data_IF_211635664477
#
_entry.id   IF_211635664477
#
_cell.length_a   1.000
_cell.length_b   1.000
_cell.length_c   1.000
_cell.angle_alpha   90.00
_cell.angle_beta   90.00
_cell.angle_gamma   90.00
#
_symmetry.space_group_name_H-M   'P 1'
#
loop_
_entity.id
_entity.type
_entity.pdbx_description
1 polymer ?
#
# COMPACT_ATOMS: atom_id res chain seq x y z
N UNK A 1 69.22 10.32 40.48
CA UNK A 1 68.42 9.51 39.57
C UNK A 1 66.65 9.53 39.94
N UNK A 2 66.77 9.32 40.95
CA UNK A 2 65.10 9.22 41.72
C UNK A 2 64.29 10.34 41.82
N UNK A 3 65.58 11.51 42.21
CA UNK A 3 64.41 13.03 42.33
C UNK A 3 64.40 13.79 41.09
N UNK A 4 64.89 13.28 39.54
CA UNK A 4 64.72 13.97 38.46
C UNK A 4 63.84 13.00 38.05
N UNK A 5 63.42 11.68 38.45
CA UNK A 5 61.96 10.78 37.62
C UNK A 5 60.77 11.44 38.51
N UNK A 6 61.18 11.84 39.71
CA UNK A 6 59.82 12.52 40.17
C UNK A 6 59.79 13.61 39.73
N UNK A 7 60.49 14.66 39.30
CA UNK A 7 60.32 15.98 38.57
C UNK A 7 59.40 15.58 37.63
N UNK A 8 60.18 14.95 36.66
CA UNK A 8 58.83 14.52 35.15
C UNK A 8 57.38 13.79 35.58
N UNK A 9 57.45 12.95 36.55
CA UNK A 9 56.72 13.10 36.45
C UNK A 9 54.70 13.62 37.03
N UNK A 10 55.79 14.71 38.03
CA UNK A 10 55.09 15.69 38.23
C UNK A 10 54.80 17.11 37.68
N UNK A 11 55.62 16.88 36.69
CA UNK A 11 55.31 17.82 35.29
C UNK A 11 54.58 17.36 34.11
N UNK A 12 54.85 15.64 34.39
CA UNK A 12 53.79 15.28 33.61
C UNK A 12 51.95 15.09 33.95
N UNK A 13 51.67 15.15 35.63
CA UNK A 13 50.44 14.96 35.76
C UNK A 13 49.78 16.53 35.64
N UNK A 14 50.92 17.24 36.23
CA UNK A 14 49.92 18.66 35.93
C UNK A 14 50.03 19.07 34.23
N UNK A 15 50.70 18.44 33.23
CA UNK A 15 49.57 18.87 31.83
C UNK A 15 48.59 18.15 31.62
N UNK A 16 48.25 17.21 32.45
CA UNK A 16 47.24 16.16 31.97
C UNK A 16 45.87 17.09 33.16
N UNK A 17 45.97 17.82 33.76
CA UNK A 17 45.29 18.66 34.94
C UNK A 17 44.75 19.67 33.80
N UNK A 18 45.02 20.07 32.83
CA UNK A 18 45.19 21.44 32.38
C UNK A 18 43.72 21.07 31.25
N UNK A 19 43.71 20.04 30.86
CA UNK A 19 43.24 19.77 29.53
C UNK A 19 41.63 19.39 29.54
N UNK A 20 40.95 20.31 30.58
CA UNK A 20 39.48 20.23 30.89
C UNK A 20 38.70 21.42 31.40
N UNK A 21 39.18 22.67 30.90
CA UNK A 21 37.93 23.83 31.09
C UNK A 21 37.88 24.37 29.63
N UNK A 22 37.70 23.76 28.56
CA UNK A 22 36.88 24.03 27.72
C UNK A 22 35.40 24.95 28.11
N UNK A 23 35.33 25.78 29.02
CA UNK A 23 33.78 26.58 29.46
C UNK A 23 33.59 26.99 28.11
N UNK A 24 32.50 26.39 27.17
CA UNK A 24 32.43 26.81 25.39
C UNK A 24 31.36 27.93 25.95
N UNK A 25 32.36 29.36 25.15
CA UNK A 25 31.74 30.45 26.32
C UNK A 25 30.31 30.83 24.47
N UNK A 26 29.20 30.69 25.31
CA UNK A 26 27.97 31.07 24.30
C UNK A 26 27.72 32.76 23.48
N UNK A 27 28.03 32.82 22.85
CA UNK A 27 27.65 34.10 22.18
C UNK A 27 26.18 34.45 21.83
N UNK A 28 26.77 36.01 22.56
CA UNK A 28 24.97 36.68 22.13
C UNK A 28 25.29 37.74 20.63
N UNK A 29 26.08 37.38 20.09
CA UNK A 29 26.14 38.18 18.79
C UNK A 29 24.62 38.17 18.07
N UNK A 30 24.37 38.94 17.56
CA UNK A 30 22.93 38.98 16.68
C UNK A 30 23.12 38.45 15.43
N UNK A 31 24.51 38.30 14.73
CA UNK A 31 25.02 37.29 13.57
C UNK A 31 24.41 36.22 13.62
N UNK A 32 24.50 35.61 14.85
CA UNK A 32 25.14 34.08 14.34
C UNK A 32 23.17 33.47 14.45
N UNK A 33 22.92 32.68 13.81
CA UNK A 33 21.82 31.80 13.19
C UNK A 33 21.97 30.25 13.05
N UNK A 34 21.01 30.10 13.53
CA UNK A 34 20.81 28.27 13.41
C UNK A 34 20.88 27.97 12.21
N UNK A 35 20.91 26.69 11.65
CA UNK A 35 20.74 26.43 10.46
C UNK A 35 19.69 25.25 10.66
N UNK A 36 18.75 25.00 9.42
CA UNK A 36 17.78 24.72 9.79
C UNK A 36 17.88 23.18 8.83
N UNK A 37 17.50 22.07 8.96
CA UNK A 37 17.43 21.41 7.67
C UNK A 37 16.36 21.49 6.40
N UNK A 38 15.32 22.22 7.54
CA UNK A 38 14.07 22.58 6.53
C UNK A 38 13.56 24.03 6.81
N UNK A 39 12.97 24.91 5.99
CA UNK A 39 12.25 25.69 6.56
C UNK A 39 10.89 25.63 6.55
N UNK A 40 10.21 24.31 6.14
CA UNK A 40 9.10 24.31 6.16
C UNK A 40 8.70 22.14 6.25
N UNK A 41 8.42 22.12 7.38
CA UNK A 41 7.75 20.69 7.62
C UNK A 41 6.17 20.21 7.11
N UNK A 42 6.19 19.48 6.43
CA UNK A 42 4.97 19.25 5.51
C UNK A 42 4.84 17.95 6.57
N UNK A 43 4.09 17.97 6.53
CA UNK A 43 2.75 16.62 7.52
C UNK A 43 2.17 16.02 6.09
N UNK A 44 1.67 14.93 6.17
CA UNK A 44 0.73 14.43 4.89
C UNK A 44 -0.33 14.57 5.34
N UNK A 45 -1.54 14.30 4.29
CA UNK A 45 -2.92 14.41 4.84
C UNK A 45 -3.17 13.48 5.57
N UNK A 46 -4.08 13.80 6.62
CA UNK A 46 -4.58 13.12 7.58
C UNK A 46 -5.79 13.08 7.78
N UNK A 47 -6.65 12.15 8.26
CA UNK A 47 -7.93 11.69 8.74
C UNK A 47 -8.26 12.98 9.39
N UNK A 48 -9.92 13.75 9.42
CA UNK A 48 -10.10 14.33 10.79
C UNK A 48 -9.66 13.43 12.35
N UNK A 49 -9.92 14.14 13.46
CA UNK A 49 -9.76 13.38 14.33
C UNK A 49 -8.84 12.28 14.45
N UNK A 50 -7.62 12.18 13.27
CA UNK A 50 -6.60 11.36 13.47
C UNK A 50 -5.29 11.53 14.03
N UNK A 51 -4.15 11.04 14.26
CA UNK A 51 -2.71 11.55 14.54
C UNK A 51 -1.95 11.55 13.15
N UNK A 52 -1.16 12.00 12.71
CA UNK A 52 0.30 11.43 12.13
C UNK A 52 1.05 10.33 12.59
N UNK A 53 2.07 10.05 11.86
CA UNK A 53 3.28 9.57 12.14
C UNK A 53 4.37 10.86 12.34
N UNK A 54 5.44 10.25 13.40
CA UNK A 54 6.26 11.63 14.12
C UNK A 54 6.92 11.76 12.90
N UNK A 55 7.54 13.11 12.62
CA UNK A 55 8.21 13.32 11.68
C UNK A 55 9.39 14.48 12.36
N UNK A 56 10.46 14.88 11.75
CA UNK A 56 12.03 15.11 11.96
C UNK A 56 12.07 16.00 11.10
N UNK A 57 12.79 17.12 11.89
CA UNK A 57 14.00 18.19 11.32
C UNK A 57 14.81 18.57 12.43
N UNK A 58 16.18 18.85 11.77
CA UNK A 58 17.46 19.45 12.48
C UNK A 58 17.28 20.50 12.33
N UNK A 59 18.14 20.97 13.73
CA UNK A 59 18.90 22.56 13.55
C UNK A 59 20.26 21.97 14.19
N UNK A 60 21.31 23.04 13.35
CA UNK A 60 22.66 22.88 13.68
C UNK A 60 23.27 23.86 13.63
N UNK A 61 24.61 24.74 14.83
CA UNK A 61 25.31 25.70 14.90
C UNK A 61 26.10 25.49 14.54
N UNK A 62 26.06 26.12 13.53
CA UNK A 62 27.49 26.23 12.38
C UNK A 62 27.99 27.86 12.68
N UNK A 63 28.05 27.92 13.76
CA UNK A 63 28.59 29.39 14.33
C UNK A 63 30.05 28.71 15.33
N UNK A 64 30.87 29.95 15.17
CA UNK A 64 32.19 29.40 16.02
C UNK A 64 31.97 28.91 17.19
N UNK A 65 31.57 29.45 17.93
CA UNK A 65 30.93 29.54 19.19
C UNK A 65 29.31 28.44 19.68
N UNK A 66 29.12 28.50 20.74
CA UNK A 66 28.00 27.72 21.43
C UNK A 66 26.77 28.70 21.35
N UNK A 67 26.05 28.59 20.91
CA UNK A 67 24.46 29.47 21.23
C UNK A 67 23.49 28.85 22.04
N UNK A 68 22.90 29.66 22.73
CA UNK A 68 21.54 29.30 23.57
C UNK A 68 20.73 29.61 23.25
N UNK A 69 18.99 28.97 22.94
CA UNK A 69 17.83 28.83 22.88
C UNK A 69 17.52 29.18 24.19
N UNK A 70 16.98 30.94 24.64
CA UNK A 70 16.37 31.42 25.09
C UNK A 70 15.07 30.24 25.40
N UNK A 71 13.99 30.52 24.65
CA UNK A 71 12.72 29.82 24.47
C UNK A 71 12.63 29.16 22.65
N UNK A 72 12.38 28.03 23.12
CA UNK A 72 11.45 27.40 21.79
C UNK A 72 9.91 27.51 22.04
N UNK A 73 9.07 27.21 20.92
CA UNK A 73 7.44 27.24 21.59
C UNK A 73 6.87 27.02 20.13
N UNK A 74 5.97 26.51 20.01
CA UNK A 74 4.98 26.98 19.11
C UNK A 74 3.78 27.98 19.34
N UNK A 75 3.76 29.02 18.13
CA UNK A 75 3.26 30.34 17.81
C UNK A 75 2.00 29.99 18.20
N UNK A 76 1.10 28.64 18.13
CA UNK A 76 -0.27 28.86 18.44
C UNK A 76 -0.80 27.89 19.65
N UNK A 77 0.68 27.51 20.95
CA UNK A 77 -0.06 26.80 21.41
C UNK A 77 -0.54 25.14 20.81
N UNK A 78 -1.42 24.66 21.42
CA UNK A 78 -2.05 23.42 21.30
C UNK A 78 -3.17 23.58 19.99
N UNK A 79 -3.47 24.85 20.05
CA UNK A 79 -4.93 25.22 19.37
C UNK A 79 -5.14 25.02 18.01
N UNK A 80 -3.66 24.45 17.22
CA UNK A 80 -3.95 24.09 15.53
C UNK A 80 -3.40 22.59 15.94
N UNK A 81 -3.69 21.94 16.83
CA UNK A 81 -3.51 19.88 16.80
C UNK A 81 -2.08 19.96 16.73
N UNK A 82 -0.90 20.45 16.57
CA UNK A 82 0.63 20.37 16.25
C UNK A 82 1.05 19.58 17.78
N UNK A 83 1.74 18.56 17.67
CA UNK A 83 2.83 18.45 19.15
C UNK A 83 4.14 18.58 18.78
N UNK A 84 4.72 19.08 19.72
CA UNK A 84 6.63 19.35 19.27
C UNK A 84 7.10 18.57 20.28
N UNK A 85 8.19 18.08 20.16
CA UNK A 85 9.58 17.42 21.42
C UNK A 85 10.91 18.31 20.70
N UNK A 86 11.39 18.51 21.48
CA UNK A 86 12.90 19.49 21.13
C UNK A 86 13.70 18.94 22.06
N UNK A 87 14.33 17.99 21.50
CA UNK A 87 15.36 17.23 22.19
C UNK A 87 15.34 16.53 23.45
N UNK A 88 13.91 15.54 23.35
CA UNK A 88 13.45 15.08 24.47
C UNK A 88 12.40 15.56 25.12
N UNK A 89 12.40 16.93 25.14
CA UNK A 89 11.33 17.53 25.75
C UNK A 89 10.42 18.15 25.16
N UNK A 90 8.90 17.67 25.77
CA UNK A 90 7.66 18.09 24.81
C UNK A 90 7.36 19.21 25.05
N UNK A 91 6.68 20.38 24.29
CA UNK A 91 6.10 21.31 23.95
C UNK A 91 4.90 20.87 24.58
N UNK A 92 4.38 21.29 26.08
CA UNK A 92 2.91 20.24 26.49
C UNK A 92 2.60 21.75 27.72
N UNK A 93 1.52 21.39 28.01
CA UNK A 93 0.45 22.31 29.57
C UNK A 93 1.40 22.00 29.94
N UNK A 94 2.53 21.84 31.12
CA UNK A 94 3.00 21.45 31.97
C UNK A 94 3.60 22.83 31.84
N UNK A 95 4.78 22.93 30.46
CA UNK A 95 5.91 24.00 30.39
C UNK A 95 4.78 25.14 29.84
N UNK A 96 3.88 25.63 29.27
CA UNK A 96 3.00 26.57 28.34
C UNK A 96 3.45 26.32 27.36
N UNK A 97 3.72 25.21 26.38
CA UNK A 97 3.78 24.93 25.49
C UNK A 97 5.19 25.59 25.31
N UNK A 98 6.34 25.64 26.00
CA UNK A 98 7.10 26.19 25.19
C UNK A 98 8.66 25.35 26.40
N UNK A 99 9.91 25.81 26.08
CA UNK A 99 10.80 25.01 26.22
C UNK A 99 12.07 26.11 26.50
N UNK A 100 12.83 25.93 27.65
CA UNK A 100 13.54 27.19 28.08
C UNK A 100 15.28 26.95 27.83
N UNK A 101 16.60 27.68 27.65
CA UNK A 101 17.27 27.41 28.14
C UNK A 101 18.32 26.18 27.41
N UNK A 102 18.07 25.88 26.31
CA UNK A 102 18.68 24.83 25.26
C UNK A 102 20.01 25.24 25.02
N UNK A 103 21.11 25.06 25.49
CA UNK A 103 22.84 24.96 24.71
C UNK A 103 22.41 24.35 23.41
N UNK A 104 23.00 25.06 22.47
CA UNK A 104 23.61 24.32 21.55
C UNK A 104 25.03 24.80 21.14
N UNK A 105 25.96 23.65 21.33
CA UNK A 105 27.24 23.68 21.40
C UNK A 105 27.52 24.30 19.78
N UNK A 106 29.19 24.20 19.77
CA UNK A 106 29.27 24.55 18.29
C UNK A 106 29.65 23.42 17.97
N UNK A 107 29.42 23.38 16.19
CA UNK A 107 29.21 22.00 15.81
C UNK A 107 28.22 21.09 16.21
N UNK A 108 27.53 21.13 17.19
CA UNK A 108 26.24 20.50 17.82
C UNK A 108 25.25 20.60 16.89
N UNK A 109 23.90 19.67 17.06
CA UNK A 109 22.97 19.71 16.27
C UNK A 109 22.01 19.01 17.01
N UNK A 110 20.38 19.36 16.94
CA UNK A 110 19.65 19.16 17.87
C UNK A 110 18.21 18.60 17.00
N UNK A 111 17.45 17.34 17.11
CA UNK A 111 16.46 16.74 16.50
C UNK A 111 14.95 17.51 17.26
N UNK A 112 14.24 17.79 16.37
CA UNK A 112 12.97 18.53 16.61
C UNK A 112 11.60 17.23 16.07
N UNK A 113 11.03 16.31 16.67
CA UNK A 113 10.58 15.75 16.28
C UNK A 113 8.68 16.58 16.22
N UNK A 114 7.82 15.97 15.53
CA UNK A 114 6.66 16.80 15.31
C UNK A 114 5.22 15.87 14.96
N UNK A 115 4.39 15.79 15.50
CA UNK A 115 3.61 14.83 15.13
C UNK A 115 2.24 15.87 15.01
N UNK A 116 1.30 15.79 14.54
CA UNK A 116 -0.10 16.46 14.56
C UNK A 116 -1.30 15.67 14.75
N UNK A 117 -2.46 16.17 15.38
CA UNK A 117 -4.07 15.70 15.57
C UNK A 117 -5.09 16.13 14.65
N UNK A 118 -5.42 15.81 13.01
CA UNK A 118 -6.27 16.50 12.23
C UNK A 118 -7.09 17.05 12.80
N UNK A 119 -7.55 18.39 13.02
CA UNK A 119 -9.02 19.28 13.14
C UNK A 119 -10.16 18.38 12.93
N UNK A 120 -11.64 18.35 13.06
CA UNK A 120 -12.82 18.26 12.64
C UNK A 120 -12.71 19.41 11.37
N UNK A 121 -13.07 19.45 10.44
CA UNK A 121 -13.52 20.39 9.27
C UNK A 121 -14.55 20.03 8.66
N UNK A 122 -15.75 21.04 8.56
CA UNK A 122 -16.56 20.67 7.68
C UNK A 122 -16.54 20.46 6.04
N UNK A 123 -15.83 20.14 5.44
CA UNK A 123 -15.17 19.85 3.74
C UNK A 123 -14.83 18.90 3.88
N UNK A 124 -15.30 18.48 2.14
CA UNK A 124 -15.00 17.52 1.29
C UNK A 124 -14.04 17.21 1.11
N UNK A 125 -12.78 18.26 0.43
CA UNK A 125 -11.52 18.09 0.06
C UNK A 125 -10.89 18.19 1.24
N UNK A 126 -9.60 17.76 1.39
CA UNK A 126 -8.31 18.02 2.31
C UNK A 126 -8.11 19.60 1.77
N UNK A 127 -8.03 19.82 3.44
CA UNK A 127 -7.83 21.24 4.10
C UNK A 127 -6.88 21.81 4.86
N UNK A 128 -5.74 22.54 4.12
CA UNK A 128 -4.36 22.92 5.27
C UNK A 128 -4.37 23.49 6.48
N UNK A 129 -3.56 23.09 7.48
CA UNK A 129 -3.80 23.63 8.72
C UNK A 129 -2.59 23.72 9.06
N UNK A 130 -2.12 24.60 9.55
CA UNK A 130 -0.41 24.91 10.34
C UNK A 130 -0.23 25.36 11.28
N UNK A 131 1.06 25.49 11.61
CA UNK A 131 1.94 26.64 12.59
C UNK A 131 2.98 26.62 12.53
N UNK A 132 3.38 27.15 13.36
CA UNK A 132 5.27 27.32 13.53
C UNK A 132 5.98 27.07 14.49
N UNK A 133 7.02 26.87 14.71
CA UNK A 133 7.74 26.39 16.06
C UNK A 133 8.91 27.67 15.42
N UNK A 134 8.99 28.45 16.99
CA UNK A 134 9.90 29.86 17.26
C UNK A 134 10.96 29.28 17.97
N UNK A 135 11.82 29.70 17.54
CA UNK A 135 13.37 29.45 18.09
C UNK A 135 13.96 31.13 18.59
N UNK A 136 13.98 31.22 19.90
CA UNK A 136 14.59 32.43 20.36
C UNK A 136 15.57 32.46 20.58
N UNK A 137 16.94 32.79 20.22
CA UNK A 137 17.81 33.32 20.54
C UNK A 137 18.40 34.02 22.04
N UNK A 138 18.91 33.54 22.70
CA UNK A 138 19.90 34.34 24.06
C UNK A 138 20.10 36.04 23.59
N UNK A 139 20.17 35.96 22.11
CA UNK A 139 20.83 37.54 21.14
C UNK A 139 19.83 37.98 21.13
N UNK A 140 18.40 37.59 21.37
CA UNK A 140 17.21 37.99 20.90
C UNK A 140 17.10 37.40 19.40
N UNK A 141 17.18 37.07 18.62
CA UNK A 141 16.92 36.33 17.37
C UNK A 141 15.91 35.61 17.14
N UNK A 142 15.15 35.88 16.99
CA UNK A 142 14.07 34.80 16.13
C UNK A 142 14.10 34.13 14.74
N UNK A 143 14.60 32.66 14.88
CA UNK A 143 14.31 32.05 13.81
C UNK A 143 12.67 30.62 13.55
N UNK A 144 11.99 30.66 12.74
CA UNK A 144 10.97 30.04 12.51
C UNK A 144 11.29 28.97 11.45
N UNK A 145 9.85 27.60 12.03
CA UNK A 145 10.00 26.47 10.85
C UNK A 145 8.33 26.24 10.63
N UNK A 146 7.77 26.43 10.18
CA UNK A 146 6.60 26.43 9.40
C UNK A 146 6.28 24.82 9.58
N UNK A 147 5.10 24.44 10.14
CA UNK A 147 4.80 23.44 10.27
C UNK A 147 3.46 23.64 9.11
N UNK A 148 2.75 22.43 8.47
CA UNK A 148 1.62 22.29 7.61
C UNK A 148 1.41 20.65 7.86
N UNK A 149 -0.10 20.63 7.68
CA UNK A 149 -0.58 19.16 7.21
C UNK A 149 -1.74 19.72 6.49
N UNK A 150 -2.69 18.68 5.95
CA UNK A 150 -4.05 18.60 5.36
C UNK A 150 -4.93 17.44 6.28
N UNK A 151 -5.96 18.10 6.61
CA UNK A 151 -7.22 17.59 7.69
C UNK A 151 -7.99 17.10 6.39
N UNK A 152 -8.39 15.90 6.28
CA UNK A 152 -9.63 15.50 5.36
C UNK A 152 -10.88 14.46 6.06
N UNK A 153 -11.91 15.31 6.24
CA UNK A 153 -12.68 14.71 6.53
C UNK A 153 -13.27 13.31 6.12
N UNK A 154 -13.57 12.21 7.26
CA UNK A 154 -13.97 11.05 7.09
C UNK A 154 -15.02 10.42 7.45
N UNK A 155 -16.13 9.85 7.40
CA UNK A 155 -16.88 9.26 8.32
C UNK A 155 -16.30 7.92 8.80
N UNK A 156 -16.10 8.32 10.40
CA UNK A 156 -15.07 6.80 10.83
C UNK A 156 -16.81 5.98 11.17
N UNK A 157 -16.31 4.61 10.95
CA UNK A 157 -16.95 3.53 11.53
C UNK A 157 -15.93 2.50 12.30
N UNK A 158 -16.43 2.71 13.67
CA UNK A 158 -15.56 1.75 14.49
C UNK A 158 -15.67 0.24 14.09
N UNK A 159 -16.96 -0.59 13.69
CA UNK A 159 -16.97 -1.67 13.80
C UNK A 159 -18.57 -1.42 13.39
N UNK A 160 -18.97 -2.27 11.90
CA UNK A 160 -19.88 -2.42 11.35
C UNK A 160 -20.72 -3.77 11.21
N UNK A 161 -21.64 -3.95 12.01
CA UNK A 161 -22.10 -5.09 12.12
C UNK A 161 -23.27 -5.13 11.06
N UNK A 162 -23.39 -6.09 10.40
CA UNK A 162 -24.53 -5.80 9.02
C UNK A 162 -25.30 -7.27 9.51
N UNK A 163 -26.30 -6.87 9.95
CA UNK A 163 -27.82 -7.95 10.17
C UNK A 163 -28.85 -7.89 9.58
N UNK A 164 -28.89 -7.09 8.59
CA UNK A 164 -30.03 -6.59 7.85
C UNK A 164 -29.92 -5.89 6.52
N UNK A 165 -29.94 -6.00 5.21
CA UNK A 165 -30.04 -5.36 4.11
C UNK A 165 -29.02 -4.34 4.29
N UNK A 166 -27.73 -3.67 3.89
CA UNK A 166 -27.48 -2.37 4.12
C UNK A 166 -26.86 -2.17 2.90
N UNK A 167 -26.86 -0.74 2.69
CA UNK A 167 -26.15 -0.12 1.34
C UNK A 167 -25.19 1.20 1.99
N UNK A 168 -24.22 1.17 1.20
CA UNK A 168 -23.18 2.03 1.86
C UNK A 168 -22.88 2.91 0.59
N UNK A 169 -23.21 4.33 0.61
CA UNK A 169 -23.17 5.14 -0.72
C UNK A 169 -22.46 6.16 -0.24
N UNK A 170 -21.72 6.65 -0.42
CA UNK A 170 -20.54 7.54 0.03
C UNK A 170 -19.35 8.20 -1.17
N UNK A 171 -19.78 8.68 -1.97
CA UNK A 171 -19.06 9.19 -3.50
C UNK A 171 -18.20 10.32 -3.10
N UNK A 172 -18.60 11.35 -2.23
CA UNK A 172 -17.96 12.65 -1.41
C UNK A 172 -16.84 12.46 -0.22
N UNK A 173 -17.42 11.73 0.27
CA UNK A 173 -16.97 11.42 1.83
C UNK A 173 -15.91 10.29 2.24
N UNK A 174 -14.97 10.01 2.24
CA UNK A 174 -14.27 8.97 2.58
C UNK A 174 -14.59 8.10 3.66
N UNK A 175 -14.57 7.24 3.85
CA UNK A 175 -15.11 5.97 5.72
C UNK A 175 -13.89 5.66 6.05
N UNK A 176 -13.63 5.51 6.71
CA UNK A 176 -12.40 5.00 8.00
C UNK A 176 -13.00 3.98 9.13
N UNK A 177 -12.94 2.85 8.56
CA UNK A 177 -13.14 1.58 9.35
C UNK A 177 -12.18 1.09 10.02
N UNK A 178 -12.26 1.50 11.57
CA UNK A 178 -11.18 0.69 12.37
C UNK A 178 -11.07 -0.70 12.54
N UNK A 179 -12.15 -1.74 12.83
CA UNK A 179 -12.62 -2.37 13.85
C UNK A 179 -13.04 -3.65 12.21
N UNK A 180 -13.23 -2.86 11.10
CA UNK A 180 -13.25 -3.98 10.38
C UNK A 180 -14.90 -4.19 9.80
N UNK A 181 -16.05 -4.49 8.92
CA UNK A 181 -17.47 -4.86 8.47
C UNK A 181 -17.47 -6.51 8.61
N UNK A 182 -18.49 -6.45 9.42
CA UNK A 182 -19.28 -8.27 9.02
C UNK A 182 -20.31 -8.19 8.80
N UNK A 183 -20.41 -8.75 7.75
CA UNK A 183 -21.97 -9.62 6.96
C UNK A 183 -22.65 -10.73 7.88
N UNK A 184 -23.19 -11.02 8.22
CA UNK A 184 -24.18 -11.89 8.74
C UNK A 184 -24.73 -12.71 7.75
N UNK A 185 -25.17 -13.81 8.14
CA UNK A 185 -25.88 -14.50 7.53
C UNK A 185 -27.79 -14.00 7.03
N UNK A 186 -27.69 -13.95 5.92
CA UNK A 186 -29.17 -13.68 5.22
C UNK A 186 -28.75 -12.32 5.06
N UNK A 187 -28.11 -11.61 5.57
CA UNK A 187 -28.31 -10.26 5.08
C UNK A 187 -26.89 -9.87 3.92
N UNK A 188 -27.62 -8.71 3.20
CA UNK A 188 -26.72 -7.84 2.34
C UNK A 188 -26.28 -6.64 2.63
N UNK A 189 -24.89 -6.52 2.12
CA UNK A 189 -24.10 -5.17 2.02
C UNK A 189 -24.45 -5.03 0.84
N UNK A 190 -24.43 -3.39 -0.19
CA UNK A 190 -24.32 -3.49 -0.77
C UNK A 190 -23.25 -1.92 -0.61
N UNK A 191 -22.24 -2.09 -1.58
CA UNK A 191 -21.53 -0.51 -1.62
C UNK A 191 -21.52 0.19 -3.36
N UNK A 192 -21.87 1.04 -3.30
CA UNK A 192 -22.08 1.94 -4.18
C UNK A 192 -21.03 2.56 -4.69
N UNK A 193 -20.65 2.42 -6.23
CA UNK A 193 -20.04 3.24 -7.11
C UNK A 193 -19.50 4.67 -6.44
N UNK A 194 -17.93 5.04 -6.53
CA UNK A 194 -17.47 6.38 -6.04
C UNK A 194 -17.20 5.97 -4.01
N UNK A 195 -17.61 5.01 -3.77
CA UNK A 195 -17.21 4.55 -2.78
C UNK A 195 -16.18 4.62 -2.33
N UNK A 196 -14.77 5.50 -1.33
CA UNK A 196 -13.71 4.54 -0.80
C UNK A 196 -13.85 4.26 0.24
N UNK A 197 -12.89 2.79 0.82
CA UNK A 197 -13.29 2.45 2.28
C UNK A 197 -11.77 2.49 2.95
N UNK A 198 -11.14 2.95 3.87
CA UNK A 198 -10.07 3.06 4.57
C UNK A 198 -10.09 2.44 5.39
N UNK A 199 -9.18 1.29 5.63
CA UNK A 199 -8.99 0.32 7.12
C UNK A 199 -8.43 0.75 7.38
N UNK A 200 -8.28 0.10 9.11
CA UNK A 200 -6.93 0.61 9.87
C UNK A 200 -6.41 -1.44 9.79
N UNK A 201 -5.06 -1.94 10.21
CA UNK A 201 -4.31 -2.61 10.12
C UNK A 201 -5.19 -3.79 10.35
N UNK A 202 -5.81 -4.02 11.34
CA UNK A 202 -6.48 -5.09 11.76
C UNK A 202 -8.02 -5.48 11.11
N UNK A 203 -8.83 -4.57 10.66
CA UNK A 203 -9.48 -4.37 10.03
C UNK A 203 -10.26 -5.24 8.50
N UNK A 204 -10.62 -5.56 8.24
CA UNK A 204 -11.14 -6.54 7.38
C UNK A 204 -12.99 -6.20 6.64
N UNK A 205 -13.37 -7.06 5.69
CA UNK A 205 -14.51 -7.18 5.49
C UNK A 205 -14.73 -9.11 5.96
N UNK A 206 -15.29 -9.28 7.03
CA UNK A 206 -15.88 -10.83 6.95
C UNK A 206 -17.53 -11.11 6.31
N UNK A 207 -17.74 -12.16 5.37
CA UNK A 207 -18.99 -12.06 4.86
C UNK A 207 -19.26 -13.39 5.43
N UNK A 208 -20.35 -13.62 5.86
CA UNK A 208 -20.94 -14.57 6.16
C UNK A 208 -22.47 -14.67 5.19
N UNK A 209 -23.35 -13.82 4.88
CA UNK A 209 -23.92 -13.24 4.12
C UNK A 209 -23.54 -13.07 2.80
N UNK A 210 -23.92 -11.78 2.06
CA UNK A 210 -23.80 -11.75 0.62
C UNK A 210 -23.00 -9.91 0.29
N UNK A 211 -22.31 -10.12 0.15
CA UNK A 211 -21.25 -8.93 -0.65
C UNK A 211 -21.51 -8.33 -2.17
N UNK A 212 -22.27 -7.19 -2.52
CA UNK A 212 -22.38 -6.56 -3.50
C UNK A 212 -21.81 -5.27 -3.49
N UNK A 213 -20.59 -5.33 -4.64
CA UNK A 213 -20.44 -4.02 -4.89
C UNK A 213 -20.54 -4.07 -6.70
N UNK A 214 -21.03 -2.38 -6.52
CA UNK A 214 -21.98 -1.91 -7.81
C UNK A 214 -21.03 -0.68 -8.18
N UNK A 215 -19.15 -0.96 -8.49
CA UNK A 215 -18.95 0.24 -9.16
C UNK A 215 -19.25 0.36 -10.09
N UNK A 216 -18.97 2.04 -11.16
CA UNK A 216 -19.34 2.16 -12.60
C UNK A 216 -17.51 2.28 -12.78
N UNK A 217 -17.11 2.11 -13.97
CA UNK A 217 -15.80 2.69 -14.75
C UNK A 217 -15.58 3.78 -14.23
N UNK A 218 -16.14 5.29 -14.32
CA UNK A 218 -15.97 6.60 -13.51
C UNK A 218 -15.75 6.95 -12.42
N UNK A 219 -16.20 5.16 -11.52
CA UNK A 219 -16.65 5.35 -10.14
C UNK A 219 -16.52 4.24 -9.49
N UNK A 220 -15.40 3.48 -9.50
CA UNK A 220 -15.15 2.48 -9.00
C UNK A 220 -14.89 2.74 -7.50
N UNK A 221 -15.12 1.46 -6.96
CA UNK A 221 -15.14 1.64 -5.38
C UNK A 221 -13.56 1.28 -4.81
N UNK A 222 -13.46 1.55 -4.41
CA UNK A 222 -11.92 1.82 -3.57
C UNK A 222 -11.66 1.34 -2.24
N UNK A 223 -11.39 0.06 -2.43
CA UNK A 223 -11.02 -0.36 -1.09
C UNK A 223 -9.60 -0.26 -0.64
N UNK A 224 -8.90 -0.11 0.46
CA UNK A 224 -7.35 0.16 0.61
C UNK A 224 -7.27 0.39 2.48
N UNK A 225 -5.85 0.34 2.62
CA UNK A 225 -5.25 0.59 3.95
C UNK A 225 -5.32 2.43 4.02
N UNK A 226 -5.40 2.49 5.60
CA UNK A 226 -5.89 3.48 6.29
C UNK A 226 -4.93 4.78 6.05
N UNK A 227 -3.27 4.13 6.04
CA UNK A 227 -2.07 5.17 5.56
C UNK A 227 -1.98 6.39 4.37
N UNK A 228 -2.42 7.32 4.81
CA UNK A 228 -2.10 8.36 3.67
C UNK A 228 -0.89 9.20 3.50
N UNK A 229 0.31 8.68 4.42
CA UNK A 229 1.44 9.24 4.55
C UNK A 229 2.40 8.44 3.47
N UNK A 230 3.61 8.90 3.84
CA UNK A 230 5.05 8.51 2.78
C UNK A 230 5.56 7.66 3.67
N UNK A 231 6.12 6.51 3.42
CA UNK A 231 7.48 5.83 4.00
C UNK A 231 8.74 6.36 3.13
N UNK A 232 8.69 6.76 1.90
CA UNK A 232 10.10 7.98 2.01
C UNK A 232 8.81 8.61 0.76
N UNK A 233 10.00 9.90 0.45
CA UNK A 233 9.65 11.24 -0.32
C UNK A 233 8.77 10.65 -1.87
N UNK A 234 9.17 9.31 -2.25
CA UNK A 234 8.75 8.80 -3.27
C UNK A 234 7.81 7.68 -3.45
N UNK A 235 7.92 7.45 -2.31
CA UNK A 235 7.00 5.37 -1.89
C UNK A 235 5.89 6.17 -0.89
N UNK A 236 4.70 6.34 -1.35
CA UNK A 236 3.80 6.41 -0.54
C UNK A 236 2.90 4.82 0.30
N UNK A 237 2.58 4.84 0.97
CA UNK A 237 1.80 3.46 1.74
C UNK A 237 0.92 2.90 1.15
N UNK A 238 0.54 3.72 0.29
CA UNK A 238 -1.14 3.47 -0.95
C UNK A 238 -0.51 1.95 -1.78
N UNK A 239 0.71 2.05 -1.62
CA UNK A 239 1.91 1.36 -2.74
C UNK A 239 2.28 0.05 -1.78
N UNK A 240 2.26 -0.23 -0.98
CA UNK A 240 2.71 -1.16 0.00
C UNK A 240 1.30 -1.80 0.40
N UNK A 241 2.26 -3.57 0.45
CA UNK A 241 1.10 -4.46 0.86
C UNK A 241 0.97 -4.29 2.73
N UNK A 242 0.06 -5.14 2.82
CA UNK A 242 -0.11 -5.65 4.41
C UNK A 242 -0.96 -4.64 5.26
N UNK A 243 -1.06 -3.73 4.88
CA UNK A 243 -2.08 -2.29 5.37
C UNK A 243 -3.35 -2.76 6.28
N UNK A 244 -4.13 -3.81 5.83
CA UNK A 244 -5.08 -4.23 6.78
C UNK A 244 -5.75 -5.61 5.82
N UNK A 245 -6.82 -6.51 6.02
CA UNK A 245 -6.69 -7.41 5.96
C UNK A 245 -7.40 -8.19 4.86
N UNK A 246 -8.00 -7.60 3.94
CA UNK A 246 -9.21 -7.65 2.71
C UNK A 246 -10.20 -8.16 3.27
N UNK A 247 -10.87 -9.28 2.10
CA UNK A 247 -12.06 -9.82 1.94
C UNK A 247 -11.92 -11.53 2.43
N UNK A 248 -12.81 -12.05 3.65
CA UNK A 248 -12.88 -13.14 3.99
C UNK A 248 -14.04 -13.62 3.60
N UNK A 249 -14.61 -14.75 2.33
CA UNK A 249 -15.79 -15.16 2.43
C UNK A 249 -16.14 -16.55 2.63
N UNK A 250 -16.89 -16.63 4.08
CA UNK A 250 -17.10 -17.48 4.44
C UNK A 250 -17.97 -18.56 4.25
N UNK A 251 -17.73 -20.00 4.51
CA UNK A 251 -18.73 -21.28 3.75
C UNK A 251 -20.02 -21.16 3.70
N UNK A 252 -20.95 -20.13 4.33
CA UNK A 252 -22.25 -20.06 4.61
C UNK A 252 -22.39 -18.17 3.10
N UNK A 253 -21.39 -18.14 2.86
CA UNK A 253 -21.67 -16.80 1.59
C UNK A 253 -21.73 -17.51 0.34
N UNK A 254 -22.57 -16.74 -0.17
CA UNK A 254 -23.09 -17.29 -1.45
C UNK A 254 -23.59 -15.72 -2.57
N UNK A 255 -23.07 -15.82 -3.81
CA UNK A 255 -23.29 -15.14 -4.94
C UNK A 255 -23.35 -13.70 -4.84
N UNK A 256 -22.19 -13.35 -4.32
CA UNK A 256 -21.10 -12.35 -3.85
C UNK A 256 -20.65 -11.80 -5.36
N UNK A 257 -21.26 -10.22 -5.64
CA UNK A 257 -20.94 -9.72 -7.19
C UNK A 257 -19.68 -8.93 -6.63
N UNK A 258 -18.63 -8.55 -7.16
CA UNK A 258 -17.78 -7.32 -7.40
C UNK A 258 -17.63 -6.79 -8.21
N UNK A 259 -17.88 -5.80 -8.59
CA UNK A 259 -17.54 -5.27 -10.38
C UNK A 259 -16.83 -3.82 -9.68
N UNK A 260 -16.59 -2.83 -10.96
CA UNK A 260 -15.54 -2.34 -11.01
C UNK A 260 -14.92 -1.85 -9.75
N UNK A 261 -14.16 -2.70 -8.73
CA UNK A 261 -13.57 -2.52 -7.34
C UNK A 261 -11.84 -2.39 -7.57
N UNK A 262 -11.42 -1.61 -6.70
CA UNK A 262 -9.97 -1.89 -6.53
C UNK A 262 -9.68 -1.61 -5.17
N UNK A 263 -9.22 -3.12 -5.25
CA UNK A 263 -8.32 -4.12 -3.49
C UNK A 263 -7.04 -3.82 -3.41
N UNK A 264 -6.43 -2.98 -2.33
CA UNK A 264 -5.11 -2.78 -3.07
C UNK A 264 -4.33 -3.10 -1.53
N UNK A 265 -3.20 -3.33 -0.82
CA UNK A 265 -2.48 -2.87 0.18
C UNK A 265 -2.71 -3.60 1.55
N UNK A 266 -3.64 -4.93 1.04
CA UNK A 266 -3.86 -5.68 1.84
C UNK A 266 -2.82 -6.77 2.65
N UNK A 267 -3.14 -7.68 3.30
CA UNK A 267 -2.96 -8.92 3.87
C UNK A 267 -3.09 -10.01 2.64
N UNK A 268 -4.43 -10.56 2.98
CA UNK A 268 -5.21 -11.12 1.35
C UNK A 268 -5.93 -10.20 1.21
N UNK A 269 -6.17 -10.39 -0.06
CA UNK A 269 -6.92 -9.57 -1.41
C UNK A 269 -8.38 -10.08 -1.43
N UNK A 270 -8.71 -11.30 -1.50
CA UNK A 270 -9.77 -11.99 -1.34
C UNK A 270 -9.61 -13.68 -1.30
N UNK A 271 -10.01 -14.01 0.08
CA UNK A 271 -10.53 -15.69 0.54
C UNK A 271 -11.52 -16.11 0.61
N UNK A 272 -11.64 -17.14 0.18
CA UNK A 272 -13.20 -17.91 -0.27
C UNK A 272 -12.79 -19.14 0.58
N UNK A 273 -13.54 -19.81 1.35
CA UNK A 273 -13.44 -20.86 2.26
C UNK A 273 -14.51 -21.85 1.23
N UNK A 274 -14.27 -23.13 1.64
CA UNK A 274 -15.25 -24.42 1.06
C UNK A 274 -16.68 -23.95 0.99
N UNK A 275 -17.32 -24.48 0.21
CA UNK A 275 -19.20 -24.42 -0.11
C UNK A 275 -19.10 -25.20 -0.83
N UNK A 276 -20.44 -25.30 -1.13
CA UNK A 276 -21.11 -25.89 -2.30
C UNK A 276 -20.82 -25.79 -3.20
N UNK A 277 -20.00 -26.69 -4.22
CA UNK A 277 -19.50 -26.09 -5.58
C UNK A 277 -20.32 -25.92 -6.68
N UNK A 278 -21.76 -26.52 -6.88
CA UNK A 278 -23.08 -26.44 -7.43
C UNK A 278 -23.90 -24.98 -7.63
N UNK A 279 -23.17 -23.90 -6.78
CA UNK A 279 -23.80 -22.60 -6.13
C UNK A 279 -22.36 -21.12 -6.28
N UNK A 280 -22.41 -20.70 -7.62
CA UNK A 280 -21.65 -19.24 -7.44
C UNK A 280 -21.55 -19.01 -6.25
N UNK A 281 -20.09 -19.01 -5.84
CA UNK A 281 -19.97 -18.15 -4.32
C UNK A 281 -19.24 -16.80 -4.70
N UNK A 282 -18.66 -16.32 -6.17
CA UNK A 282 -18.47 -14.76 -6.00
C UNK A 282 -18.07 -14.90 -7.46
N UNK A 283 -18.21 -13.82 -8.09
CA UNK A 283 -18.53 -12.84 -9.40
C UNK A 283 -17.42 -11.79 -9.54
N UNK A 284 -15.96 -11.81 -10.10
CA UNK A 284 -15.24 -10.51 -10.22
C UNK A 284 -15.20 -10.19 -11.29
N UNK A 285 -15.52 -8.99 -11.47
CA UNK A 285 -15.77 -7.99 -12.43
C UNK A 285 -14.89 -6.90 -13.06
N UNK A 286 -14.13 -6.82 -14.09
CA UNK A 286 -13.39 -5.20 -13.91
C UNK A 286 -12.52 -4.77 -12.91
N UNK A 287 -11.99 -5.65 -11.95
CA UNK A 287 -11.89 -5.96 -10.63
C UNK A 287 -9.87 -5.81 -11.12
N UNK A 288 -9.47 -4.58 -10.11
CA UNK A 288 -7.96 -4.72 -9.56
C UNK A 288 -7.87 -5.38 -8.13
N UNK A 289 -6.96 -6.31 -7.89
CA UNK A 289 -6.94 -6.86 -6.80
C UNK A 289 -5.17 -6.42 -6.88
N UNK A 290 -4.44 -6.28 -6.10
CA UNK A 290 -3.08 -5.49 -6.20
C UNK A 290 -2.16 -5.47 -5.10
N UNK A 291 -1.26 -5.64 -4.79
CA UNK A 291 -0.24 -6.01 -3.56
C UNK A 291 -0.22 -6.09 -2.47
N UNK A 292 -0.96 -7.38 -2.43
CA UNK A 292 -1.01 -8.50 -1.07
C UNK A 292 0.13 -9.18 -0.82
N UNK A 293 0.08 -8.70 0.76
CA UNK A 293 1.39 -9.57 1.52
C UNK A 293 1.07 -11.14 1.78
N UNK A 294 -0.23 -11.96 0.81
CA UNK A 294 -0.38 -12.96 0.86
C UNK A 294 -1.02 -13.33 -0.32
N UNK A 295 -2.16 -13.84 -0.25
CA UNK A 295 -2.92 -14.16 -1.71
C UNK A 295 -3.51 -13.21 -2.38
N UNK A 296 -3.26 -13.00 -3.37
CA UNK A 296 -4.10 -12.08 -4.19
C UNK A 296 -6.16 -12.68 -4.39
N UNK A 297 -6.15 -13.93 -4.60
CA UNK A 297 -7.26 -14.57 -4.47
C UNK A 297 -6.88 -15.97 -4.35
N UNK A 298 -7.61 -16.46 -2.80
CA UNK A 298 -7.56 -17.29 -2.99
C UNK A 298 -8.71 -17.89 -2.74
N UNK A 299 -9.40 -19.72 -3.43
CA UNK A 299 -10.38 -19.76 -3.78
C UNK A 299 -10.05 -21.87 -3.22
N UNK A 300 -10.83 -21.69 -2.38
CA UNK A 300 -10.83 -23.75 -1.57
C UNK A 300 -12.38 -23.98 -1.63
N UNK A 301 -12.25 -24.85 -2.64
CA UNK A 301 -13.72 -25.85 -2.45
C UNK A 301 -14.65 -25.05 -2.72
N UNK A 302 -15.02 -23.78 -3.65
CA UNK A 302 -15.55 -23.43 -4.24
C UNK A 302 -16.10 -22.94 -5.48
N UNK A 303 -17.09 -22.32 -6.36
CA UNK A 303 -17.40 -22.12 -7.50
C UNK A 303 -17.25 -20.04 -7.35
N UNK A 304 -16.33 -19.86 -8.47
CA UNK A 304 -16.09 -18.49 -8.85
C UNK A 304 -15.96 -18.03 -10.34
N UNK A 305 -16.24 -16.86 -10.70
CA UNK A 305 -15.66 -16.31 -12.10
C UNK A 305 -14.87 -14.80 -12.14
N UNK A 306 -14.10 -14.87 -12.71
CA UNK A 306 -13.02 -13.55 -12.71
C UNK A 306 -13.34 -13.53 -14.21
N UNK A 307 -13.37 -11.98 -14.55
CA UNK A 307 -13.67 -11.40 -15.74
C UNK A 307 -13.36 -10.04 -15.48
N UNK A 308 -12.07 -10.18 -16.88
CA UNK A 308 -11.13 -8.63 -17.17
C UNK A 308 -11.32 -8.41 -15.82
N UNK A 309 -10.32 -9.15 -15.01
CA UNK A 309 -9.88 -8.89 -13.54
C UNK A 309 -8.25 -8.91 -13.84
N UNK A 310 -7.49 -7.74 -13.60
CA UNK A 310 -6.14 -7.76 -12.85
C UNK A 310 -5.45 -8.11 -11.48
N UNK A 311 -5.09 -9.13 -11.17
CA UNK A 311 -5.03 -9.79 -9.85
C UNK A 311 -2.85 -9.44 -10.15
N UNK A 312 -2.14 -8.88 -9.28
CA UNK A 312 -1.23 -8.79 -9.37
C UNK A 312 0.05 -8.57 -8.65
N UNK A 313 0.98 -8.47 -8.28
CA UNK A 313 1.81 -8.57 -6.93
C UNK A 313 1.75 -9.03 -5.61
N UNK A 314 1.88 -10.12 -5.31
CA UNK A 314 1.46 -11.02 -4.09
C UNK A 314 2.64 -11.64 -3.84
N UNK A 315 2.96 -11.43 -2.09
CA UNK A 315 3.85 -12.79 -1.55
C UNK A 315 3.54 -14.08 -1.92
N UNK A 316 2.18 -14.44 -1.97
CA UNK A 316 1.94 -16.13 -2.34
C UNK A 316 1.24 -15.98 -3.89
N UNK A 317 0.37 -16.46 -3.79
CA UNK A 317 -0.21 -16.23 -5.46
C UNK A 317 -0.92 -15.00 -5.89
N UNK A 318 -0.81 -14.63 -7.18
CA UNK A 318 -1.97 -14.07 -7.50
C UNK A 318 -3.74 -14.80 -7.08
N UNK A 319 -3.68 -15.82 -8.13
CA UNK A 319 -4.65 -16.56 -7.66
C UNK A 319 -4.05 -17.99 -7.63
N UNK A 320 -4.50 -18.73 -6.20
CA UNK A 320 -4.96 -20.25 -5.71
C UNK A 320 -6.14 -20.86 -6.01
N UNK A 321 -6.26 -21.59 -6.79
CA UNK A 321 -7.34 -22.42 -6.48
C UNK A 321 -7.20 -24.12 -6.14
N UNK A 322 -7.47 -24.23 -5.47
CA UNK A 322 -7.71 -25.42 -4.77
C UNK A 322 -9.14 -26.26 -4.26
N UNK A 323 -9.17 -27.35 -5.21
CA UNK A 323 -10.14 -28.04 -5.31
C UNK A 323 -11.39 -27.47 -6.03
N UNK A 324 -11.43 -26.10 -7.02
CA UNK A 324 -12.66 -25.20 -6.92
C UNK A 324 -12.68 -24.88 -8.53
N UNK A 325 -13.91 -24.84 -8.84
CA UNK A 325 -14.46 -24.49 -10.38
C UNK A 325 -14.02 -23.27 -10.68
N UNK A 326 -13.13 -22.62 -11.56
CA UNK A 326 -13.01 -21.64 -11.53
C UNK A 326 -13.39 -21.35 -13.43
N UNK A 327 -13.70 -20.30 -13.59
CA UNK A 327 -13.89 -19.32 -15.06
C UNK A 327 -12.95 -18.26 -14.93
N UNK A 328 -11.58 -18.35 -15.64
CA UNK A 328 -11.10 -16.85 -15.84
C UNK A 328 -11.13 -16.52 -17.83
N UNK A 329 -11.69 -14.88 -17.64
CA UNK A 329 -11.90 -14.86 -19.10
C UNK A 329 -11.22 -13.01 -19.04
N UNK A 330 -10.11 -12.79 -19.62
CA UNK A 330 -9.80 -11.68 -20.14
C UNK A 330 -9.00 -10.92 -18.85
N UNK A 331 -8.59 -12.02 -18.05
CA UNK A 331 -7.89 -11.48 -17.01
C UNK A 331 -6.39 -11.26 -17.10
N UNK A 332 -5.49 -10.36 -16.43
CA UNK A 332 -4.67 -10.68 -16.38
C UNK A 332 -3.50 -10.43 -15.30
N UNK A 333 -3.13 -11.52 -14.57
CA UNK A 333 -2.36 -12.11 -13.19
C UNK A 333 -0.87 -11.66 -13.72
N UNK A 334 -0.37 -11.02 -12.66
CA UNK A 334 1.03 -10.35 -13.12
C UNK A 334 1.89 -10.83 -11.72
N UNK A 335 3.14 -11.60 -11.94
CA UNK A 335 3.30 -11.48 -10.57
C UNK A 335 4.58 -10.71 -10.31
N UNK A 336 5.29 -9.54 -9.73
CA UNK A 336 6.16 -8.56 -9.85
C UNK A 336 6.22 -8.10 -8.18
N UNK A 337 5.74 -8.94 -7.72
CA UNK A 337 6.14 -8.50 -5.87
C UNK A 337 7.32 -8.29 -5.66
N UNK A 338 7.90 -7.74 -5.75
CA UNK A 338 9.97 -6.97 -5.25
C UNK A 338 10.33 -7.64 -3.93
N UNK A 339 9.40 -7.58 -3.01
CA UNK A 339 10.31 -7.40 -1.39
C UNK A 339 10.96 -9.08 -1.28
N UNK A 340 9.83 -10.06 -1.68
CA UNK A 340 10.83 -11.58 -1.55
C UNK A 340 11.59 -12.59 -2.75
N UNK A 341 12.05 -12.81 -2.73
CA UNK A 341 12.73 -14.03 -3.66
C UNK A 341 11.43 -15.44 -3.89
N UNK A 342 10.86 -15.43 -2.65
CA UNK A 342 10.00 -16.54 -2.29
C UNK A 342 9.13 -16.45 -2.80
N UNK A 343 8.32 -15.54 -3.55
CA UNK A 343 7.20 -15.16 -3.93
C UNK A 343 6.56 -16.59 -4.71
N UNK A 344 5.45 -16.43 -4.84
CA UNK A 344 4.24 -17.49 -5.39
C UNK A 344 4.30 -17.24 -6.70
N UNK A 345 3.68 -18.29 -7.57
CA UNK A 345 3.58 -18.47 -9.18
C UNK A 345 2.36 -17.12 -8.98
N UNK A 346 2.17 -16.63 -10.42
CA UNK A 346 1.41 -16.03 -10.67
C UNK A 346 -0.16 -16.89 -10.77
N UNK A 347 -0.62 -18.09 -10.51
CA UNK A 347 -1.55 -18.82 -11.21
C UNK A 347 -1.24 -20.53 -10.38
N UNK A 348 -1.59 -20.45 -9.16
CA UNK A 348 -1.31 -21.66 -8.70
C UNK A 348 -2.38 -22.95 -8.43
N UNK A 349 -2.60 -23.73 -8.69
CA UNK A 349 -3.47 -25.13 -8.97
C UNK A 349 -3.01 -26.68 -8.43
N UNK A 350 -4.16 -26.64 -6.97
CA UNK A 350 -4.09 -27.70 -6.84
C UNK A 350 -5.08 -28.77 -6.46
N UNK A 351 -4.90 -29.44 -6.33
CA UNK A 351 -6.28 -30.77 -6.36
C UNK A 351 -6.59 -31.68 -5.21
N UNK A 352 -5.77 -31.49 -3.73
CA UNK A 352 -5.91 -31.76 -2.79
C UNK A 352 -6.85 -32.49 -2.33
N UNK A 353 -8.35 -31.72 -2.17
CA UNK A 353 -9.97 -31.89 -1.68
C UNK A 353 -10.52 -32.58 -2.85
N UNK A 354 -10.35 -31.87 -3.71
CA UNK A 354 -11.84 -32.04 -4.68
C UNK A 354 -11.27 -31.98 -6.02
N UNK A 355 -12.02 -32.02 -7.31
CA UNK A 355 -12.00 -32.17 -8.09
C UNK A 355 -11.78 -30.89 -8.71
N UNK A 356 -10.66 -30.81 -9.47
CA UNK A 356 -10.14 -28.95 -9.79
C UNK A 356 -10.60 -28.82 -11.11
N UNK A 357 -11.75 -27.97 -11.41
CA UNK A 357 -11.75 -27.32 -13.25
C UNK A 357 -11.73 -26.22 -13.04
N UNK A 358 -10.60 -25.58 -13.97
CA UNK A 358 -10.32 -24.38 -14.42
C UNK A 358 -10.49 -24.35 -16.07
N UNK A 359 -11.14 -22.99 -16.14
CA UNK A 359 -11.20 -22.76 -17.50
C UNK A 359 -10.60 -21.05 -17.92
N UNK A 360 -9.70 -21.37 -18.71
CA UNK A 360 -8.54 -20.14 -18.77
C UNK A 360 -8.71 -19.40 -20.05
N UNK A 361 -9.38 -18.42 -20.03
CA UNK A 361 -9.70 -17.89 -21.66
C UNK A 361 -8.76 -16.53 -21.75
N UNK A 362 -8.26 -15.82 -22.83
CA UNK A 362 -7.90 -14.45 -23.41
C UNK A 362 -7.41 -13.96 -22.12
N UNK A 363 -6.42 -14.89 -21.36
CA UNK A 363 -5.99 -14.25 -20.33
C UNK A 363 -4.11 -14.16 -20.52
N UNK A 364 -3.65 -13.23 -19.95
CA UNK A 364 -2.14 -12.75 -19.84
C UNK A 364 -2.12 -13.85 -18.07
N UNK A 365 -1.04 -14.82 -18.12
CA UNK A 365 -0.24 -14.94 -16.71
C UNK A 365 1.02 -14.89 -16.53
N UNK A 366 1.67 -13.77 -15.64
CA UNK A 366 3.30 -13.63 -16.44
C UNK A 366 3.74 -13.33 -15.05
N UNK A 367 5.26 -12.48 -14.92
CA UNK A 367 5.66 -12.39 -13.77
C UNK A 367 7.66 -12.17 -14.06
N UNK A 368 8.38 -12.58 -12.99
CA UNK A 368 9.55 -12.42 -12.86
C UNK A 368 10.02 -13.64 -12.92
N UNK A 369 9.92 -14.83 -12.55
CA UNK A 369 10.00 -16.34 -12.26
C UNK A 369 9.79 -16.89 -13.60
N UNK A 370 10.54 -17.35 -14.33
CA UNK A 370 10.57 -18.16 -15.63
C UNK A 370 9.27 -19.28 -15.77
N UNK A 371 8.64 -19.99 -14.28
CA UNK A 371 7.38 -20.44 -14.35
C UNK A 371 6.46 -20.12 -13.67
N UNK A 372 5.13 -19.60 -14.17
CA UNK A 372 4.22 -18.25 -13.22
C UNK A 372 2.85 -19.44 -13.28
N UNK A 373 3.21 -20.30 -13.61
CA UNK A 373 2.03 -21.42 -13.50
C UNK A 373 2.55 -22.45 -12.73
N UNK A 374 1.83 -23.43 -11.64
CA UNK A 374 2.10 -24.66 -10.81
C UNK A 374 0.91 -25.26 -11.02
N UNK A 375 0.75 -26.14 -11.67
CA UNK A 375 0.42 -27.96 -12.11
C UNK A 375 0.43 -28.11 -10.33
N UNK A 376 -0.88 -29.01 -9.95
CA UNK A 376 -0.46 -30.52 -9.32
C UNK A 376 0.70 -31.38 -9.86
N UNK A 377 0.93 -32.67 -9.36
CA UNK A 377 2.10 -33.92 -9.85
C UNK A 377 1.03 -34.28 -10.83
N UNK A 378 1.61 -35.02 -11.92
CA UNK A 378 0.70 -35.77 -12.83
C UNK A 378 -0.16 -36.96 -12.73
N UNK A 379 -0.17 -37.05 -11.25
CA UNK A 379 -0.75 -38.50 -10.84
C UNK A 379 -2.33 -38.05 -9.68
N UNK A 380 -2.63 -36.77 -9.91
CA UNK A 380 -3.90 -36.25 -9.94
C UNK A 380 -4.85 -36.42 -10.27
N UNK A 381 -5.84 -37.80 -10.41
CA UNK A 381 -6.73 -38.04 -11.08
C UNK A 381 -8.14 -36.61 -11.57
N UNK A 382 -8.27 -35.61 -10.80
CA UNK A 382 -9.14 -35.21 -10.29
C UNK A 382 -9.11 -33.98 -10.80
N UNK A 383 -7.79 -33.52 -11.47
CA UNK A 383 -7.69 -32.07 -12.36
C UNK A 383 -7.89 -32.13 -13.82
N UNK A 384 -9.26 -31.46 -14.25
CA UNK A 384 -9.43 -30.99 -15.56
C UNK A 384 -9.55 -29.35 -15.92
N UNK A 385 -8.47 -28.72 -16.74
CA UNK A 385 -7.85 -27.65 -17.04
C UNK A 385 -8.02 -27.18 -18.52
N UNK A 386 -8.49 -26.14 -18.79
CA UNK A 386 -8.31 -25.56 -20.30
C UNK A 386 -7.89 -24.06 -20.14
N UNK A 387 -6.72 -24.38 -20.85
CA UNK A 387 -6.09 -22.77 -21.13
C UNK A 387 -6.40 -22.78 -23.18
N UNK A 388 -6.80 -21.57 -23.36
CA UNK A 388 -7.41 -20.80 -24.90
C UNK A 388 -6.81 -19.88 -24.52
N UNK A 389 -6.54 -19.34 -26.17
CA UNK A 389 -6.65 -17.44 -26.62
C UNK A 389 -5.67 -17.33 -25.16
N UNK A 390 -4.41 -17.35 -24.54
CA UNK A 390 -3.92 -17.09 -23.61
C UNK A 390 -2.50 -16.94 -23.80
N UNK A 391 -1.55 -16.00 -23.11
CA UNK A 391 0.02 -15.38 -23.01
C UNK A 391 0.24 -16.42 -21.34
N UNK A 392 0.95 -17.44 -21.90
CA UNK A 392 1.62 -18.11 -20.31
C UNK A 392 2.89 -17.99 -20.23
N UNK A 393 3.39 -17.60 -19.25
CA UNK A 393 4.73 -17.71 -18.64
C UNK A 393 5.18 -18.95 -18.12
N UNK A 394 5.10 -19.71 -19.25
CA UNK A 394 5.52 -21.47 -18.70
C UNK A 394 6.60 -22.02 -19.38
N UNK A 395 7.15 -23.05 -19.06
CA UNK A 395 7.96 -24.17 -19.90
C UNK A 395 6.75 -24.80 -21.05
N UNK A 396 6.82 -24.71 -22.26
CA UNK A 396 5.98 -25.67 -23.30
C UNK A 396 5.71 -26.87 -22.79
N UNK A 397 4.67 -27.33 -22.42
CA UNK A 397 4.70 -28.92 -22.37
C UNK A 397 4.70 -29.82 -23.26
N UNK A 398 4.71 -31.11 -23.22
CA UNK A 398 4.96 -31.99 -24.07
C UNK A 398 3.77 -32.15 -25.18
N UNK A 399 4.13 -32.87 -25.83
CA UNK A 399 3.08 -32.67 -27.24
C UNK A 399 1.63 -33.60 -26.49
N UNK A 400 1.67 -34.73 -25.70
CA UNK A 400 0.65 -35.65 -25.16
C UNK A 400 -0.26 -34.53 -24.24
N UNK A 401 0.51 -33.46 -24.01
CA UNK A 401 -0.20 -32.48 -22.74
C UNK A 401 -0.75 -31.10 -23.29
N UNK A 402 -0.53 -31.00 -24.42
CA UNK A 402 -0.91 -29.90 -25.26
C UNK A 402 -2.61 -29.80 -25.93
N UNK A 403 -3.25 -31.10 -25.66
CA UNK A 403 -4.66 -30.76 -25.33
C UNK A 403 -5.02 -30.02 -24.45
N UNK A 404 -4.76 -29.76 -23.55
CA UNK A 404 -5.35 -28.73 -22.95
C UNK A 404 -4.49 -27.55 -23.22
N UNK A 405 -3.78 -26.98 -24.25
CA UNK A 405 -3.82 -25.88 -24.55
C UNK A 405 -3.76 -25.28 -25.82
N UNK A 406 -4.81 -24.79 -26.01
CA UNK A 406 -5.81 -24.37 -27.52
C UNK A 406 -5.47 -22.98 -27.60
N UNK A 407 -4.74 -23.14 -28.85
CA UNK A 407 -4.26 -21.11 -29.33
C UNK A 407 -3.43 -20.77 -28.16
N UNK A 408 -2.37 -20.93 -27.25
CA UNK A 408 -1.85 -20.52 -26.54
C UNK A 408 -0.51 -20.33 -26.87
N UNK A 409 -0.73 -19.14 -26.39
CA UNK A 409 1.08 -18.29 -26.64
C UNK A 409 2.03 -18.51 -25.46
N UNK A 410 3.25 -19.21 -25.49
CA UNK A 410 4.11 -19.49 -24.26
C UNK A 410 5.21 -18.65 -24.19
N UNK A 411 5.30 -17.54 -23.41
CA UNK A 411 5.80 -16.79 -23.16
C UNK A 411 7.47 -16.81 -23.19
N UNK A 412 8.58 -16.58 -24.02
CA UNK A 412 9.73 -17.41 -24.07
C UNK A 412 10.17 -16.68 -23.15
N UNK A 413 11.21 -16.95 -21.74
CA UNK A 413 12.14 -16.12 -20.86
C UNK A 413 13.26 -15.26 -21.38
N UNK A 414 13.86 -15.79 -22.93
CA UNK A 414 14.59 -15.27 -23.76
C UNK A 414 14.15 -14.33 -24.73
N UNK A 415 13.03 -14.27 -24.62
CA UNK A 415 12.39 -12.92 -25.42
C UNK A 415 12.60 -11.42 -24.22
N UNK A 416 13.32 -10.98 -23.71
CA UNK A 416 13.55 -9.71 -23.05
C UNK A 416 12.98 -8.87 -23.79
N UNK A 417 12.40 -8.67 -25.06
CA UNK A 417 12.31 -7.34 -26.05
C UNK A 417 10.22 -7.08 -25.89
N UNK A 418 9.88 -8.04 -25.96
CA UNK A 418 8.53 -8.20 -26.46
C UNK A 418 7.31 -8.57 -25.45
N UNK A 419 8.61 -9.28 -24.74
CA UNK A 419 7.68 -10.29 -23.49
C UNK A 419 7.42 -9.99 -21.97
N UNK A 420 7.28 -10.28 -21.07
CA UNK A 420 7.24 -10.25 -19.96
C UNK A 420 6.84 -8.60 -19.41
N UNK A 421 7.69 -8.22 -18.60
CA UNK A 421 7.44 -6.65 -18.36
C UNK A 421 7.63 -5.55 -19.14
N UNK A 422 8.10 -5.68 -19.97
CA UNK A 422 7.85 -5.20 -21.69
C UNK A 422 6.45 -5.41 -22.48
N UNK A 423 6.02 -6.35 -21.94
CA UNK A 423 4.48 -6.43 -22.72
C UNK A 423 3.45 -4.82 -22.14
N UNK A 424 3.77 -4.10 -20.96
CA UNK A 424 3.17 -3.17 -20.02
C UNK A 424 3.66 -2.22 -20.04
N UNK A 425 2.77 -0.76 -19.71
CA UNK A 425 3.20 0.57 -20.43
C UNK A 425 4.06 0.93 -18.93
N UNK A 426 3.83 -0.08 -17.98
CA UNK A 426 5.35 -0.01 -16.43
C UNK A 426 5.12 -0.68 -15.78
N UNK A 427 5.92 -1.33 -15.86
CA UNK A 427 6.78 -2.71 -14.29
C UNK A 427 7.56 -1.59 -13.87
N UNK A 428 7.46 -0.59 -12.35
CA UNK A 428 8.74 -0.10 -11.59
C UNK A 428 8.73 -0.70 -10.22
N UNK A 429 9.32 -1.28 -9.72
CA UNK A 429 9.93 -2.04 -8.26
C UNK A 429 10.34 -1.07 -7.55
N UNK A 430 11.07 -0.06 -8.26
CA UNK A 430 11.80 0.70 -7.43
C UNK A 430 10.98 1.51 -5.98
N UNK A 431 9.93 2.21 -7.12
CA UNK A 431 8.52 3.10 -6.80
C UNK A 431 7.53 2.42 -6.22
N UNK A 432 7.40 1.17 -6.77
CA UNK A 432 6.69 0.04 -6.67
C UNK A 432 4.97 0.50 -7.41
N UNK A 433 5.69 1.30 -8.43
CA UNK A 433 4.43 1.60 -9.63
C UNK A 433 4.50 1.21 -10.76
N UNK A 434 3.28 0.54 -11.01
CA UNK A 434 2.57 -0.61 -11.91
C UNK A 434 1.48 -0.04 -13.39
N UNK A 435 1.34 -0.17 -14.53
CA UNK A 435 0.13 0.11 -14.93
C UNK A 435 0.79 -1.06 -15.88
N UNK A 436 -0.77 -1.96 -15.60
CA UNK A 436 -0.48 -3.30 -16.81
C UNK A 436 -1.24 -3.61 -17.88
N UNK A 437 -1.83 -1.94 -18.39
CA UNK A 437 -2.23 -1.54 -19.83
C UNK A 437 -1.35 -2.02 -20.83
N UNK A 438 -1.25 -2.67 -22.05
CA UNK A 438 -0.64 -2.77 -22.87
C UNK A 438 -0.01 -1.97 -23.81
N UNK A 439 1.73 -2.41 -24.15
CA UNK A 439 2.27 -0.96 -25.01
C UNK A 439 1.92 -1.15 -26.21
N UNK A 440 2.27 -0.13 -27.08
CA UNK A 440 2.01 0.17 -28.06
C UNK A 440 3.12 -1.80 -28.98
N UNK A 441 2.34 -1.72 -30.09
CA UNK A 441 2.94 -3.37 -30.26
C UNK A 441 3.43 -4.63 -29.82
N UNK A 442 2.26 -4.58 -28.27
CA UNK A 442 2.25 -5.24 -27.65
C UNK A 442 2.19 -7.34 -28.40
N UNK A 443 2.35 -8.09 -28.39
CA UNK A 443 2.62 -9.15 -28.97
C UNK A 443 1.37 -10.17 -28.98
N UNK A 444 0.25 -9.31 -27.98
CA UNK A 444 -0.81 -10.07 -27.31
C UNK A 444 -1.55 -9.16 -27.96
N UNK A 445 -1.67 -8.14 -28.94
CA UNK A 445 -2.95 -7.20 -29.61
C UNK A 445 -3.58 -8.31 -30.26
N UNK A 446 -4.88 -8.22 -30.41
CA UNK A 446 -5.40 -8.97 -31.42
C UNK A 446 -5.40 -10.08 -31.31
N UNK A 447 -4.80 -10.95 -30.72
CA UNK A 447 -4.56 -12.21 -29.99
C UNK A 447 -6.11 -12.99 -29.24
N UNK A 448 -6.95 -12.47 -29.05
CA UNK A 448 -7.93 -13.10 -27.92
C UNK A 448 -9.21 -13.66 -29.30
N UNK A 449 -10.06 -15.02 -28.57
CA UNK A 449 -11.42 -15.30 -29.53
C UNK A 449 -11.83 -14.27 -29.24
N UNK A 450 -12.46 -13.76 -30.01
CA UNK A 450 -14.02 -13.05 -30.45
C UNK A 450 -15.19 -13.10 -29.70
N UNK A 451 -15.14 -14.72 -30.11
CA UNK A 451 -16.41 -15.01 -29.51
C UNK A 451 -16.45 -15.66 -28.23
N UNK A 452 -15.38 -15.43 -27.64
CA UNK A 452 -15.63 -15.89 -25.67
C UNK A 452 -14.79 -14.60 -25.12
N UNK A 453 -14.81 -13.78 -25.62
CA UNK A 453 -14.04 -12.39 -25.00
C UNK A 453 -15.20 -11.63 -24.78
N UNK A 454 -15.08 -10.84 -23.37
CA UNK A 454 -16.22 -9.78 -23.32
C UNK A 454 -16.12 -8.78 -24.20
N UNK A 455 -17.35 -8.24 -23.96
CA UNK A 455 -17.52 -7.28 -25.30
C UNK A 455 -16.44 -5.81 -24.51
N UNK A 456 -16.87 -5.69 -23.29
CA UNK A 456 -16.08 -4.60 -22.60
C UNK A 456 -14.84 -5.21 -21.98
N UNK A 457 -14.15 -4.03 -21.62
CA UNK A 457 -12.67 -4.60 -20.99
C UNK A 457 -12.65 -3.98 -19.20
N UNK A 458 -11.69 -4.28 -19.03
CA UNK A 458 -11.31 -3.60 -17.24
C UNK A 458 -11.90 -2.73 -17.30
N UNK A 459 -11.56 -1.50 -18.01
CA UNK A 459 -12.33 -0.37 -17.87
C UNK A 459 -13.02 0.54 -18.04
N UNK A 460 -13.96 -0.53 -18.90
CA UNK A 460 -15.00 -0.16 -19.51
C UNK A 460 -15.63 0.03 -20.78
N UNK A 461 -14.39 -0.01 -21.48
CA UNK A 461 -14.24 0.33 -22.78
C UNK A 461 -14.51 -0.65 -24.05
N UNK A 462 -15.18 -0.21 -24.75
CA UNK A 462 -15.33 -1.64 -25.37
C UNK A 462 -14.32 -2.45 -26.48
N UNK A 463 -14.15 -3.53 -26.35
CA UNK A 463 -13.19 -3.85 -27.63
C UNK A 463 -13.23 -3.73 -28.35
N UNK A 464 -12.10 -4.17 -29.52
CA UNK A 464 -12.33 -4.31 -30.88
C UNK A 464 -12.72 -5.32 -31.52
N UNK A 465 -12.89 -5.72 -32.54
CA UNK A 465 -13.47 -6.16 -33.42
C UNK A 465 -12.39 -7.71 -33.37
N UNK A 466 -11.55 -7.45 -33.34
CA UNK A 466 -10.09 -8.52 -32.96
C UNK A 466 -9.88 -7.79 -31.41
N UNK A 467 -10.19 -8.68 -30.36
CA UNK A 467 -9.61 -8.07 -29.01
C UNK A 467 -7.97 -8.90 -28.42
N UNK A 468 -8.04 -7.93 -27.58
CA UNK A 468 -6.59 -8.01 -26.87
C UNK A 468 -6.38 -8.76 -26.07
N UNK A 469 -5.87 -10.35 -25.76
CA UNK A 469 -5.21 -10.75 -24.64
C UNK A 469 -5.07 -9.79 -23.50
N UNK A 470 -5.88 -10.53 -22.19
CA UNK A 470 -5.73 -9.87 -20.86
C UNK A 470 -6.87 -8.76 -20.72
N UNK A 471 -6.79 -8.53 -19.25
CA UNK A 471 -7.77 -7.69 -18.79
C UNK A 471 -8.07 -6.21 -19.79
N UNK A 472 -7.12 -5.81 -20.62
CA UNK A 472 -7.37 -4.01 -20.79
C UNK A 472 -7.25 -4.54 -22.41
N UNK A 473 -7.91 -3.39 -23.02
CA UNK A 473 -7.64 -3.45 -24.40
C UNK A 473 -7.12 -2.32 -24.93
N UNK A 474 -6.30 -2.68 -26.05
CA UNK A 474 -5.33 -1.35 -26.00
C UNK A 474 -5.69 -0.50 -27.12
N UNK A 475 -5.24 0.64 -27.00
CA UNK A 475 -5.80 1.94 -27.70
C UNK A 475 -5.30 2.45 -28.47
#
# INVERSE_FOLDING_TARGET
MKRFFIGILLIGAFLILSSCNNEELFSLSKDNRLVFSTDTLSLDTLFSNTSSSTYEFWLYNRNAKGVRLASVKLANGNQKGFRVNVNGIPLSNNNGFRVNDIPVYHGDSLCVFVEATAPSLDVIKPQEFDDEVVFTLESGVEQRVKLRAWSWQATHIDRLEVANDTIIDSPQRPILCSRGIKIHEGATLTIKGGTTIYFNHDAGIDVLGRLSIEGESEKRVLLRGSRLDKIFSNLPYDRVSGQWQGLHFYGSSYQNTLSYVDIRGCFNGIVCDSSDINRVKMKLEQATIHNCQGYGVRLVNCKAELINAQLSNTLHNCLSVEGADVLLNACTLAQYYPFDSSRGEALHISSQYQPTHLSVLNSIVTGFADEQIKLPSKDSSNLSYQFSNSLLRMTKPKDRDLIHYKDVIFESTKDTINMGENLFIKVDNEVLDYDFHLKNKAFVIGKADKNSCPQIDHDGIRRKSVPDIGAFEHH
#
